data_IF_148653549949
#
_entry.id   IF_148653549949
#
_cell.length_a   1.000
_cell.length_b   1.000
_cell.length_c   1.000
_cell.angle_alpha   90.00
_cell.angle_beta   90.00
_cell.angle_gamma   90.00
#
_symmetry.space_group_name_H-M   'P 1'
#
loop_
_entity.id
_entity.type
_entity.pdbx_description
1 polymer ?
#
# COMPACT_ATOMS: atom_id res chain seq x y z
N UNK A 1 26.54 31.33 8.07
CA UNK A 1 26.64 30.06 8.45
C UNK A 1 27.11 28.81 8.27
N UNK A 2 27.90 27.75 8.47
CA UNK A 2 27.32 26.23 8.13
C UNK A 2 26.43 25.55 8.43
N UNK A 3 25.44 25.24 7.51
CA UNK A 3 24.32 24.14 7.82
C UNK A 3 24.63 23.53 9.31
N UNK A 4 23.75 24.01 10.01
CA UNK A 4 24.03 23.15 11.79
C UNK A 4 23.70 21.75 11.12
N UNK A 5 23.15 20.99 10.10
CA UNK A 5 23.24 19.45 9.40
C UNK A 5 23.91 19.00 9.32
N UNK A 6 25.33 20.02 9.28
CA UNK A 6 26.59 19.45 9.08
C UNK A 6 27.81 18.80 10.28
N UNK A 7 26.69 19.21 11.21
CA UNK A 7 27.09 18.55 12.67
C UNK A 7 26.14 17.63 13.56
N UNK A 8 24.85 17.19 12.70
CA UNK A 8 24.16 16.51 13.48
C UNK A 8 24.17 15.69 13.98
N UNK A 9 25.28 14.61 13.72
CA UNK A 9 25.82 13.52 14.38
C UNK A 9 25.77 14.27 16.22
N UNK A 10 26.78 15.65 16.27
CA UNK A 10 27.28 16.00 17.60
C UNK A 10 26.03 16.36 18.61
N UNK A 11 25.10 16.90 17.63
CA UNK A 11 24.15 17.56 18.42
C UNK A 11 22.70 17.07 18.74
N UNK A 12 23.15 15.87 17.79
CA UNK A 12 21.21 15.23 17.42
C UNK A 12 21.90 13.64 18.21
N UNK A 13 22.01 13.72 19.67
CA UNK A 13 22.71 12.57 20.51
C UNK A 13 21.91 11.55 20.64
N UNK A 14 20.56 11.91 20.66
CA UNK A 14 19.65 10.78 21.48
C UNK A 14 18.94 9.60 20.17
N UNK A 15 18.36 9.90 19.17
CA UNK A 15 17.49 8.45 18.66
C UNK A 15 18.40 7.90 18.15
N UNK A 16 19.55 8.41 17.48
CA UNK A 16 20.43 7.48 16.09
C UNK A 16 21.55 6.40 17.53
N UNK A 17 21.94 7.50 18.25
CA UNK A 17 22.83 6.32 19.43
C UNK A 17 22.38 5.04 19.74
N UNK A 18 20.82 5.54 20.45
CA UNK A 18 19.84 3.66 21.14
C UNK A 18 19.59 2.78 19.47
N UNK A 19 19.36 3.25 18.84
CA UNK A 19 18.66 2.52 17.39
C UNK A 19 20.51 2.23 16.49
N UNK A 20 21.54 2.32 17.31
CA UNK A 20 22.56 2.11 16.26
C UNK A 20 22.88 0.22 16.71
N UNK A 21 22.35 0.05 17.85
CA UNK A 21 22.17 -0.98 18.53
C UNK A 21 21.59 -2.33 17.83
N UNK A 22 20.18 -1.79 16.97
CA UNK A 22 19.64 -2.44 16.72
C UNK A 22 19.72 -3.90 14.99
N UNK A 23 19.96 -5.00 14.75
CA UNK A 23 21.00 -5.61 14.23
C UNK A 23 19.90 -5.31 13.03
N UNK A 24 20.35 -4.48 12.26
CA UNK A 24 19.78 -4.31 10.39
C UNK A 24 20.52 -5.07 9.45
N UNK A 25 19.84 -5.82 8.34
CA UNK A 25 20.69 -6.11 7.71
C UNK A 25 21.67 -5.22 6.46
N UNK A 26 22.36 -5.71 5.93
CA UNK A 26 23.17 -5.19 4.51
C UNK A 26 21.95 -4.12 4.25
N UNK A 27 22.00 -2.68 3.42
CA UNK A 27 21.06 -1.42 3.24
C UNK A 27 20.94 -2.54 1.65
N UNK A 28 21.83 -3.21 1.01
CA UNK A 28 21.44 -3.88 -0.69
C UNK A 28 20.67 -5.44 0.03
N UNK A 29 20.50 -5.60 0.68
CA UNK A 29 19.43 -7.06 0.81
C UNK A 29 17.69 -6.50 1.47
N UNK A 30 18.00 -5.17 1.64
CA UNK A 30 16.27 -4.49 1.78
C UNK A 30 15.69 -4.46 0.76
N UNK A 31 14.79 -4.54 0.32
CA UNK A 31 14.14 -4.77 -0.84
C UNK A 31 12.48 -4.53 -0.38
N UNK A 32 11.93 -3.34 -1.32
CA UNK A 32 11.16 -2.59 -0.94
C UNK A 32 10.09 -3.23 -2.36
N UNK A 33 8.66 -4.11 -1.40
CA UNK A 33 7.66 -4.90 -2.33
C UNK A 33 6.20 -3.98 -1.92
N UNK A 34 6.54 -3.76 -3.41
CA UNK A 34 5.00 -2.28 -3.20
C UNK A 34 4.21 -3.16 -3.51
N UNK A 35 3.12 -2.88 -3.21
CA UNK A 35 1.65 -3.63 -3.22
C UNK A 35 0.23 -2.80 -3.49
N UNK A 36 0.71 -1.65 -3.79
CA UNK A 36 -0.44 -0.58 -4.19
C UNK A 36 -1.56 -0.80 -5.24
N UNK A 37 -0.89 -1.62 -6.36
CA UNK A 37 -1.86 -1.90 -7.20
C UNK A 37 -2.64 -3.11 -7.60
N UNK A 38 -2.81 -3.39 -5.94
CA UNK A 38 -3.53 -4.77 -5.52
C UNK A 38 -4.04 -4.57 -4.48
N UNK A 39 -3.12 -4.53 -3.39
CA UNK A 39 -4.10 -4.45 -1.77
C UNK A 39 -4.40 -2.78 -1.74
N UNK A 40 -3.61 -1.77 -1.98
CA UNK A 40 -3.82 -0.46 -2.16
C UNK A 40 -5.23 -0.13 -2.85
N UNK A 41 -5.78 -0.73 -4.38
CA UNK A 41 -6.67 -0.88 -5.01
C UNK A 41 -8.24 -1.66 -4.24
N UNK A 42 -7.74 -2.56 -3.47
CA UNK A 42 -8.61 -2.98 -2.42
C UNK A 42 -9.60 -1.96 -1.45
N UNK A 43 -8.98 -0.71 -1.12
CA UNK A 43 -9.31 0.37 -0.88
C UNK A 43 -10.96 0.25 -1.06
N UNK A 44 -12.21 0.04 -0.11
CA UNK A 44 -13.38 0.33 -0.82
C UNK A 44 -13.25 2.04 -1.82
N UNK A 45 -14.23 2.01 -2.64
CA UNK A 45 -14.22 2.98 -3.36
C UNK A 45 -13.26 3.50 -4.61
N UNK A 46 -11.60 2.74 -3.92
CA UNK A 46 -10.44 2.63 -5.31
C UNK A 46 -11.13 1.58 -6.42
N UNK A 47 -10.95 2.15 -7.81
CA UNK A 47 -10.77 1.73 -8.94
C UNK A 47 -9.86 2.67 -10.05
N UNK A 48 -9.16 1.42 -10.50
CA UNK A 48 -7.72 2.09 -11.32
C UNK A 48 -8.37 1.54 -12.69
N UNK A 49 -7.93 2.38 -13.64
CA UNK A 49 -7.87 1.84 -15.22
C UNK A 49 -6.20 1.23 -15.64
N UNK A 50 -6.58 0.65 -16.55
CA UNK A 50 -5.13 0.08 -16.87
C UNK A 50 -3.87 1.05 -17.15
N UNK A 51 -4.16 2.40 -17.64
CA UNK A 51 -3.39 3.17 -17.65
C UNK A 51 -2.86 3.66 -16.18
N UNK A 52 -3.64 3.96 -15.38
CA UNK A 52 -3.57 4.65 -14.10
C UNK A 52 -2.42 3.27 -13.34
N UNK A 53 -2.46 1.95 -13.57
CA UNK A 53 -1.92 1.15 -12.99
C UNK A 53 -0.17 1.13 -13.07
N UNK A 54 -0.60 1.84 -15.03
CA UNK A 54 0.84 1.47 -15.64
C UNK A 54 1.56 2.73 -15.48
N UNK A 55 0.86 4.07 -15.06
CA UNK A 55 1.36 4.83 -14.62
C UNK A 55 2.45 4.94 -12.90
N UNK A 56 1.28 4.37 -12.03
CA UNK A 56 1.89 3.97 -11.30
C UNK A 56 2.90 3.08 -10.95
N UNK A 57 2.87 1.59 -11.82
CA UNK A 57 3.91 1.07 -11.78
C UNK A 57 5.10 1.61 -12.39
N UNK A 58 5.18 2.27 -13.25
CA UNK A 58 6.14 3.07 -13.66
C UNK A 58 7.08 4.18 -12.60
N UNK A 59 6.35 4.34 -11.87
CA UNK A 59 6.79 5.47 -10.73
C UNK A 59 7.44 4.76 -9.56
N UNK A 60 7.23 3.83 -9.34
CA UNK A 60 7.43 2.88 -8.73
C UNK A 60 8.62 2.47 -8.98
N UNK A 61 9.12 2.14 -10.14
CA UNK A 61 10.02 1.87 -10.87
C UNK A 61 11.02 2.76 -10.80
N UNK A 62 10.86 3.64 -11.02
CA UNK A 62 11.68 5.17 -11.18
C UNK A 62 11.98 5.30 -9.37
N UNK A 63 11.07 5.42 -8.77
CA UNK A 63 11.66 5.29 -7.16
C UNK A 63 12.48 4.88 -6.26
N UNK A 64 12.44 3.43 -6.96
CA UNK A 64 13.41 2.51 -6.68
C UNK A 64 12.71 1.02 -6.25
N UNK A 65 11.85 0.87 -6.09
CA UNK A 65 10.82 -0.29 -5.50
C UNK A 65 11.78 -1.72 -6.68
N UNK A 66 11.44 -2.85 -5.69
CA UNK A 66 12.28 -3.99 -6.28
C UNK A 66 10.98 -4.85 -6.66
N UNK A 67 10.58 -5.01 -6.22
CA UNK A 67 9.24 -6.42 -6.57
C UNK A 67 7.83 -5.16 -6.91
N UNK A 68 6.49 -5.26 -7.40
CA UNK A 68 4.94 -4.43 -7.68
C UNK A 68 4.28 -5.94 -7.91
N UNK A 69 3.25 -5.65 -6.93
CA UNK A 69 2.23 -6.72 -6.86
C UNK A 69 0.97 -6.07 -7.91
N UNK A 70 0.69 -6.78 -8.96
CA UNK A 70 -0.37 -6.53 -9.59
C UNK A 70 -1.49 -7.43 -10.03
N UNK A 71 -1.62 -7.83 -8.88
CA UNK A 71 -3.12 -8.51 -8.36
C UNK A 71 -3.09 -9.63 -9.26
N UNK A 72 -4.43 -10.02 -9.61
CA UNK A 72 -5.41 -11.17 -10.00
C UNK A 72 -5.17 -10.23 -11.43
N UNK A 73 -4.05 -11.00 -12.14
CA UNK A 73 -4.61 -10.66 -13.65
C UNK A 73 -5.60 -11.35 -14.79
N UNK A 74 -5.75 -12.69 -14.26
CA UNK A 74 -7.25 -13.41 -14.78
C UNK A 74 -8.25 -13.35 -14.18
N UNK A 75 -8.45 -12.43 -13.51
CA UNK A 75 -9.88 -11.75 -12.41
C UNK A 75 -10.98 -11.02 -13.66
N UNK A 76 -10.55 -10.66 -14.57
CA UNK A 76 -10.72 -9.29 -15.18
C UNK A 76 -9.70 -9.15 -16.67
N UNK A 77 -10.76 -8.48 -17.82
CA UNK A 77 -10.02 -8.21 -19.09
C UNK A 77 -9.19 -6.65 -18.85
N UNK A 78 -9.70 -6.12 -17.34
CA UNK A 78 -8.93 -5.08 -17.44
C UNK A 78 -7.46 -5.23 -16.54
N UNK A 79 -7.60 -6.08 -15.70
CA UNK A 79 -6.58 -6.39 -14.81
C UNK A 79 -5.48 -7.21 -15.65
N UNK A 80 -5.99 -8.00 -16.62
CA UNK A 80 -5.18 -8.39 -17.94
C UNK A 80 -4.22 -7.44 -18.70
N UNK A 81 -5.24 -6.75 -19.39
CA UNK A 81 -4.72 -5.26 -19.85
C UNK A 81 -3.82 -4.54 -18.64
N UNK A 82 -4.17 -4.20 -17.84
CA UNK A 82 -2.82 -3.65 -16.85
C UNK A 82 -1.36 -4.50 -16.98
N UNK A 83 -1.42 -6.02 -16.09
CA UNK A 83 -0.22 -6.37 -16.72
C UNK A 83 0.36 -6.80 -18.18
N UNK A 84 -0.09 -6.40 -18.81
CA UNK A 84 0.52 -6.42 -20.42
C UNK A 84 1.07 -4.63 -20.68
N UNK A 85 0.26 -3.85 -20.21
CA UNK A 85 0.82 -2.80 -20.76
C UNK A 85 2.43 -2.61 -19.67
N UNK A 86 2.36 -3.23 -18.15
CA UNK A 86 3.61 -2.47 -17.41
C UNK A 86 4.89 -3.88 -18.23
N UNK A 87 4.47 -4.95 -18.64
CA UNK A 87 5.33 -5.69 -19.33
C UNK A 87 5.88 -5.13 -20.44
N UNK A 88 4.95 -4.60 -20.87
CA UNK A 88 5.75 -3.78 -22.52
C UNK A 88 6.58 -3.13 -22.09
N UNK A 89 6.08 -2.00 -20.85
CA UNK A 89 6.88 -0.81 -20.29
C UNK A 89 7.88 -1.11 -19.77
N UNK A 90 8.04 -2.63 -19.66
CA UNK A 90 9.86 -3.15 -19.08
C UNK A 90 10.58 -3.74 -20.08
N UNK A 91 9.89 -3.97 -21.21
CA UNK A 91 10.43 -4.56 -22.68
C UNK A 91 11.02 -3.26 -23.15
N UNK A 92 10.30 -2.18 -23.16
CA UNK A 92 10.40 -0.99 -24.21
C UNK A 92 11.87 0.13 -22.74
N UNK A 93 11.72 -0.49 -22.22
CA UNK A 93 12.74 0.29 -20.78
C UNK A 93 12.06 1.91 -20.13
N UNK A 94 11.05 1.92 -20.17
CA UNK A 94 9.99 2.65 -19.82
C UNK A 94 10.08 2.22 -17.57
N UNK A 95 9.94 0.85 -17.86
CA UNK A 95 10.20 -0.05 -16.58
C UNK A 95 11.33 -0.63 -16.33
N UNK A 96 12.30 -0.31 -15.51
CA UNK A 96 13.40 -0.70 -14.77
C UNK A 96 13.27 -2.31 -15.59
N UNK A 97 14.48 -2.68 -15.89
CA UNK A 97 14.51 -4.32 -16.23
C UNK A 97 14.60 -5.30 -15.14
N UNK A 98 14.95 -4.88 -13.92
CA UNK A 98 15.01 -5.70 -12.43
C UNK A 98 14.27 -5.62 -11.86
N UNK A 99 13.21 -4.48 -12.15
CA UNK A 99 12.06 -4.80 -11.13
C UNK A 99 11.09 -5.67 -11.32
N UNK A 100 11.14 -6.90 -10.44
CA UNK A 100 10.31 -8.17 -10.27
C UNK A 100 8.56 -7.42 -10.39
N UNK A 101 7.95 -8.53 -11.21
CA UNK A 101 6.42 -8.60 -11.70
C UNK A 101 6.05 -9.63 -11.13
N UNK A 102 5.50 -9.43 -10.11
CA UNK A 102 4.68 -10.19 -8.89
C UNK A 102 3.14 -10.12 -9.37
N UNK A 103 2.65 -11.63 -9.79
CA UNK A 103 0.50 -12.09 -9.56
C UNK A 103 0.23 -12.49 -8.27
N UNK A 104 -0.89 -12.70 -8.55
CA UNK A 104 -1.38 -13.57 -7.58
C UNK A 104 -1.97 -14.69 -8.20
N UNK A 105 -2.26 -15.52 -7.26
CA UNK A 105 -3.27 -16.95 -7.66
C UNK A 105 -3.53 -17.60 -6.11
N UNK A 106 -5.40 -17.58 -6.32
CA UNK A 106 -5.42 -19.23 -5.35
C UNK A 106 -4.63 -20.23 -5.58
N UNK A 107 -4.69 -21.24 -4.29
CA UNK A 107 -4.19 -22.53 -4.54
C UNK A 107 -5.28 -23.30 -5.10
N UNK A 108 -5.48 -23.07 -6.19
CA UNK A 108 -6.58 -23.81 -7.44
C UNK A 108 -5.57 -24.24 -8.29
N UNK A 109 -5.57 -25.22 -9.34
CA UNK A 109 -5.57 -25.50 -10.56
C UNK A 109 -6.10 -24.41 -11.59
N UNK A 110 -7.44 -24.37 -11.71
CA UNK A 110 -7.85 -23.42 -12.29
C UNK A 110 -7.57 -21.75 -12.68
N UNK A 111 -7.20 -21.29 -11.23
CA UNK A 111 -6.69 -20.08 -11.63
C UNK A 111 -5.52 -20.23 -12.01
N UNK A 112 -4.61 -21.13 -11.47
CA UNK A 112 -3.13 -21.28 -12.24
C UNK A 112 -3.25 -21.17 -13.97
N UNK A 113 -4.17 -22.38 -14.21
CA UNK A 113 -4.25 -22.44 -15.21
C UNK A 113 -4.64 -21.02 -16.13
N UNK A 114 -5.79 -20.72 -15.21
CA UNK A 114 -6.01 -19.18 -16.45
C UNK A 114 -5.34 -18.21 -16.54
N UNK A 115 -4.44 -18.10 -15.42
CA UNK A 115 -2.92 -17.08 -15.23
C UNK A 115 -1.92 -18.12 -16.97
N UNK A 116 -1.93 -19.09 -16.68
CA UNK A 116 -0.61 -19.31 -17.53
C UNK A 116 -1.54 -19.18 -19.24
N UNK A 117 -2.51 -19.17 -19.45
CA UNK A 117 -3.06 -19.15 -20.78
C UNK A 117 -3.63 -17.35 -21.17
N UNK A 118 -3.58 -16.86 -19.80
CA UNK A 118 -3.77 -15.34 -19.86
C UNK A 118 -2.43 -14.79 -20.70
N UNK A 119 -1.17 -15.25 -19.68
CA UNK A 119 0.19 -14.80 -20.22
C UNK A 119 0.59 -15.36 -21.86
N UNK A 120 -0.18 -16.70 -22.42
CA UNK A 120 0.89 -17.33 -23.30
C UNK A 120 -0.13 -16.80 -24.21
N UNK A 121 -1.43 -16.20 -24.16
CA UNK A 121 -2.40 -15.49 -25.21
C UNK A 121 -1.71 -14.40 -25.89
N UNK A 122 -1.17 -12.79 -24.71
CA UNK A 122 -0.41 -12.71 -24.98
C UNK A 122 1.35 -12.36 -25.17
N UNK A 123 1.53 -13.36 -25.86
CA UNK A 123 3.14 -13.87 -25.94
C UNK A 123 3.78 -14.14 -24.59
N UNK A 124 3.53 -13.68 -23.80
CA UNK A 124 4.14 -13.82 -22.32
C UNK A 124 4.83 -15.10 -21.79
N UNK A 125 5.97 -15.15 -21.22
CA UNK A 125 6.43 -16.62 -20.80
C UNK A 125 5.73 -16.75 -19.00
N UNK A 126 5.49 -17.76 -18.60
CA UNK A 126 5.26 -17.83 -17.34
C UNK A 126 6.10 -17.71 -16.50
N UNK A 127 7.95 -17.14 -16.98
CA UNK A 127 9.00 -16.96 -16.34
C UNK A 127 9.12 -15.40 -16.32
N UNK A 128 8.11 -14.93 -17.24
CA UNK A 128 8.23 -13.22 -16.80
C UNK A 128 7.95 -12.70 -15.82
N UNK A 129 7.15 -13.31 -14.83
CA UNK A 129 6.28 -13.04 -13.62
C UNK A 129 6.68 -13.78 -12.39
N UNK A 130 6.79 -13.47 -11.35
CA UNK A 130 6.56 -14.46 -10.06
C UNK A 130 5.55 -14.87 -9.40
N UNK A 131 5.37 -15.82 -8.96
CA UNK A 131 3.59 -15.98 -8.77
C UNK A 131 3.46 -16.19 -7.06
N UNK A 132 2.67 -15.63 -6.54
CA UNK A 132 2.12 -15.27 -5.26
C UNK A 132 0.91 -16.65 -5.04
N UNK A 133 1.40 -17.70 -4.81
CA UNK A 133 0.22 -18.40 -4.44
C UNK A 133 -0.21 -18.32 -2.64
N UNK A 134 -1.49 -17.80 -2.18
CA UNK A 134 -1.37 -18.40 -0.78
C UNK A 134 -2.70 -19.02 -0.71
N UNK A 135 -2.76 -19.49 0.57
CA UNK A 135 -3.84 -19.47 1.64
C UNK A 135 -3.82 -19.08 2.96
N UNK A 136 -4.78 -19.18 3.64
CA UNK A 136 -4.70 -18.98 4.82
C UNK A 136 -4.33 -19.77 6.03
N UNK A 137 -3.37 -19.39 6.99
CA UNK A 137 -2.73 -20.10 7.76
C UNK A 137 -3.55 -20.29 9.20
N UNK A 138 -4.24 -19.45 9.74
CA UNK A 138 -4.97 -19.89 10.78
C UNK A 138 -5.89 -20.38 10.86
N UNK A 139 -6.10 -21.21 11.99
CA UNK A 139 -7.44 -22.42 12.30
C UNK A 139 -8.88 -21.77 12.02
N UNK A 140 -9.27 -20.16 12.26
CA UNK A 140 -9.93 -19.24 12.17
C UNK A 140 -10.01 -18.92 10.51
N UNK A 141 -9.67 -19.54 9.82
CA UNK A 141 -10.09 -19.12 8.36
C UNK A 141 -9.78 -20.76 7.92
N UNK A 142 -8.57 -21.41 8.56
CA UNK A 142 -9.10 -22.92 7.82
C UNK A 142 -9.91 -23.43 8.10
N UNK A 143 -11.03 -23.64 8.85
CA UNK A 143 -12.38 -23.81 9.18
C UNK A 143 -13.34 -23.14 8.62
N UNK A 144 -13.23 -22.03 8.75
CA UNK A 144 -14.74 -21.18 8.56
C UNK A 144 -14.46 -19.89 6.88
N UNK A 145 -13.67 -19.81 6.56
CA UNK A 145 -13.17 -19.38 5.54
C UNK A 145 -13.30 -20.90 4.24
N UNK A 146 -11.98 -21.28 4.63
CA UNK A 146 -11.53 -22.42 3.44
C UNK A 146 -12.59 -23.29 3.72
N UNK A 147 -12.93 -23.90 4.68
CA UNK A 147 -13.16 -24.78 5.53
C UNK A 147 -14.37 -25.73 4.24
N UNK A 148 -15.37 -25.02 3.87
CA UNK A 148 -16.05 -26.09 3.03
C UNK A 148 -15.69 -26.05 1.66
N UNK A 149 -14.71 -25.68 0.72
CA UNK A 149 -13.85 -25.57 -0.33
C UNK A 149 -12.79 -26.87 0.25
N UNK A 150 -12.36 -26.84 1.08
CA UNK A 150 -11.52 -28.26 1.52
C UNK A 150 -11.58 -29.49 1.67
N UNK A 151 -13.29 -29.21 2.51
CA UNK A 151 -14.50 -30.64 2.66
C UNK A 151 -14.68 -31.10 1.40
N UNK A 152 -14.80 -30.26 0.69
CA UNK A 152 -15.37 -30.69 -0.83
C UNK A 152 -14.25 -31.40 -1.59
N UNK A 153 -12.82 -31.07 -1.53
CA UNK A 153 -11.75 -31.34 -2.12
C UNK A 153 -11.35 -32.52 -1.98
N UNK A 154 -11.45 -32.80 -0.31
CA UNK A 154 -11.46 -33.85 0.29
C UNK A 154 -13.27 -35.16 0.39
N UNK A 155 -13.23 -34.98 -1.19
CA UNK A 155 -14.92 -36.15 -0.77
C UNK A 155 -16.01 -35.33 0.21
N UNK A 156 -15.99 -34.58 0.71
CA UNK A 156 -17.27 -34.81 2.30
C UNK A 156 -18.11 -33.42 1.46
N UNK A 157 -19.03 -33.82 1.22
CA UNK A 157 -20.21 -33.36 1.07
C UNK A 157 -21.15 -32.69 2.55
N UNK A 158 -21.35 -31.26 2.17
CA UNK A 158 -21.80 -30.28 2.96
C UNK A 158 -21.17 -30.05 4.09
N UNK A 159 -21.61 -28.93 5.28
CA UNK A 159 -20.17 -28.54 6.37
C UNK A 159 -20.85 -29.55 7.95
N UNK A 160 -19.51 -30.07 8.14
CA UNK A 160 -19.22 -30.70 9.21
C UNK A 160 -18.47 -30.12 9.74
N UNK A 161 -18.59 -30.50 11.74
CA UNK A 161 -18.07 -29.67 12.67
C UNK A 161 -16.66 -30.87 12.82
N UNK A 162 -15.52 -30.60 11.78
CA UNK A 162 -14.30 -31.47 11.93
C UNK A 162 -13.29 -31.25 12.59
N UNK A 163 -12.56 -31.67 13.76
CA UNK A 163 -11.57 -31.03 14.29
C UNK A 163 -10.55 -30.38 13.72
N UNK A 164 -9.76 -28.96 13.97
CA UNK A 164 -8.88 -28.09 12.78
C UNK A 164 -7.54 -28.77 12.64
N UNK A 165 -7.03 -29.98 13.11
CA UNK A 165 -5.98 -30.72 12.57
C UNK A 165 -6.43 -31.21 10.92
N UNK A 166 -7.82 -31.52 10.74
CA UNK A 166 -8.21 -32.14 9.71
C UNK A 166 -8.17 -30.54 8.19
N UNK A 167 -8.88 -29.65 8.80
CA UNK A 167 -8.84 -28.42 8.10
C UNK A 167 -7.34 -28.03 7.60
N UNK A 168 -6.25 -28.12 9.19
CA UNK A 168 -4.87 -27.94 8.57
C UNK A 168 -3.90 -28.87 7.41
N UNK A 169 -4.50 -29.90 7.99
CA UNK A 169 -4.14 -30.89 6.99
C UNK A 169 -4.33 -31.00 5.67
N UNK A 170 -5.76 -30.85 5.52
CA UNK A 170 -6.23 -30.72 4.18
C UNK A 170 -5.67 -29.17 3.12
N UNK A 171 -5.65 -28.42 3.79
CA UNK A 171 -4.97 -26.89 3.41
C UNK A 171 -3.59 -26.97 3.44
N UNK A 172 -2.73 -27.71 3.95
CA UNK A 172 -1.55 -28.71 3.45
C UNK A 172 -1.19 -28.88 2.13
N UNK A 173 -1.90 -30.15 2.34
CA UNK A 173 -2.51 -30.92 0.74
C UNK A 173 -2.43 -30.10 -0.14
N UNK A 174 -3.45 -28.96 0.31
CA UNK A 174 -3.78 -27.67 -1.08
C UNK A 174 -2.93 -27.14 -1.76
N UNK A 175 -1.72 -26.81 -0.52
CA UNK A 175 -0.87 -25.63 -1.16
C UNK A 175 0.28 -26.66 -1.79
N UNK A 176 0.38 -27.15 -1.23
CA UNK A 176 1.61 -28.26 -1.93
C UNK A 176 1.14 -28.46 -3.57
N UNK A 177 -0.04 -29.04 -3.54
CA UNK A 177 -0.33 -29.76 -4.83
C UNK A 177 -0.57 -28.28 -5.52
N UNK A 178 -1.22 -27.50 -5.71
CA UNK A 178 -1.35 -26.05 -6.24
C UNK A 178 0.39 -26.03 -6.83
N UNK A 179 1.48 -25.71 -5.87
CA UNK A 179 3.06 -25.39 -5.96
C UNK A 179 3.73 -26.52 -7.08
N UNK A 180 3.41 -27.65 -6.91
CA UNK A 180 3.94 -28.30 -7.49
C UNK A 180 3.25 -28.50 -8.88
N UNK A 181 1.92 -28.15 -8.88
CA UNK A 181 1.16 -28.13 -10.17
C UNK A 181 1.34 -26.85 -10.96
N UNK A 182 1.49 -25.64 -10.51
CA UNK A 182 2.16 -24.66 -10.85
C UNK A 182 3.72 -24.51 -11.71
N UNK A 183 4.65 -25.34 -10.96
CA UNK A 183 6.02 -25.72 -11.05
C UNK A 183 5.40 -26.35 -12.76
N UNK A 184 4.53 -27.67 -12.42
CA UNK A 184 4.80 -28.54 -13.83
C UNK A 184 4.19 -27.64 -15.03
N UNK A 185 3.45 -26.55 -15.00
CA UNK A 185 3.14 -25.54 -15.70
C UNK A 185 3.64 -24.80 -16.22
N UNK A 186 5.35 -24.43 -15.98
CA UNK A 186 6.37 -23.83 -16.25
C UNK A 186 6.85 -22.61 -15.45
N UNK A 187 5.49 -22.47 -13.93
CA UNK A 187 5.87 -21.28 -13.23
C UNK A 187 7.17 -21.48 -12.24
N UNK A 188 8.09 -20.78 -12.59
CA UNK A 188 9.78 -21.13 -12.02
C UNK A 188 9.86 -20.58 -10.59
N UNK A 189 8.89 -19.36 -10.83
CA UNK A 189 9.45 -18.47 -9.54
C UNK A 189 7.97 -18.75 -8.90
N UNK A 190 7.96 -18.68 -7.53
CA UNK A 190 7.11 -19.10 -6.73
C UNK A 190 6.94 -18.62 -5.24
N UNK A 191 6.12 -17.34 -5.06
CA UNK A 191 6.52 -17.28 -3.46
C UNK A 191 5.06 -17.74 -2.80
N UNK A 192 5.13 -18.09 -1.53
CA UNK A 192 3.80 -18.45 -0.56
C UNK A 192 3.48 -17.48 -0.16
N UNK A 193 2.05 -17.19 0.03
CA UNK A 193 1.60 -16.49 0.94
C UNK A 193 0.94 -16.97 2.11
N UNK A 194 1.14 -16.80 3.47
CA UNK A 194 0.15 -16.97 4.35
C UNK A 194 -0.16 -16.38 5.17
N UNK A 195 -1.59 -15.98 4.42
CA UNK A 195 -2.32 -15.18 5.20
C UNK A 195 -3.00 -15.67 6.83
N UNK A 196 -3.25 -14.21 7.23
CA UNK A 196 -3.79 -14.73 8.88
C UNK A 196 -2.46 -15.52 9.54
N UNK A 197 -1.45 -14.85 9.29
CA UNK A 197 -0.24 -15.69 10.06
C UNK A 197 0.00 -15.22 11.61
N UNK A 198 -0.34 -14.04 11.40
CA UNK A 198 -0.58 -13.28 12.81
C UNK A 198 -1.19 -14.28 13.90
N UNK A 199 -2.58 -14.71 13.72
CA UNK A 199 -3.24 -15.17 14.76
C UNK A 199 -3.02 -17.25 14.25
N UNK A 200 -2.05 -17.21 13.74
CA UNK A 200 -1.68 -19.10 13.71
C UNK A 200 -0.61 -19.46 14.40
N UNK A 201 -0.60 -20.38 15.18
CA UNK A 201 0.28 -20.67 16.42
C UNK A 201 1.33 -20.97 15.94
N UNK A 202 2.61 -20.70 16.30
CA UNK A 202 3.81 -20.64 15.49
C UNK A 202 4.17 -21.82 14.99
N UNK A 203 3.52 -23.01 15.62
CA UNK A 203 4.25 -24.57 15.19
C UNK A 203 3.40 -25.11 13.83
N UNK A 204 1.85 -24.25 13.91
CA UNK A 204 1.45 -24.86 12.03
C UNK A 204 1.90 -23.80 11.39
N UNK A 205 1.84 -22.31 11.64
CA UNK A 205 2.75 -21.89 10.92
C UNK A 205 3.78 -22.46 10.24
N UNK A 206 4.77 -22.98 10.86
CA UNK A 206 6.11 -23.29 10.51
C UNK A 206 5.79 -24.63 9.86
N UNK A 207 5.11 -25.53 9.99
CA UNK A 207 4.11 -26.64 9.58
C UNK A 207 3.73 -26.46 8.05
N UNK A 208 2.96 -25.36 7.46
CA UNK A 208 2.82 -24.78 6.73
C UNK A 208 3.53 -24.23 5.93
N UNK A 209 4.69 -23.60 6.25
CA UNK A 209 4.93 -22.73 5.42
C UNK A 209 6.38 -23.90 4.81
N UNK A 210 6.52 -24.83 5.65
CA UNK A 210 7.75 -25.95 5.23
C UNK A 210 7.09 -27.09 4.19
N UNK A 211 5.78 -27.04 4.26
CA UNK A 211 4.76 -27.58 3.55
C UNK A 211 5.45 -26.96 2.04
N UNK A 212 5.20 -25.69 2.08
CA UNK A 212 5.35 -24.72 0.68
C UNK A 212 6.71 -25.10 -0.21
N UNK A 213 7.49 -24.71 0.76
CA UNK A 213 9.67 -24.74 0.65
C UNK A 213 9.30 -26.05 -0.09
N UNK A 214 8.88 -27.30 0.70
CA UNK A 214 9.33 -28.78 0.37
C UNK A 214 8.56 -28.61 -1.43
N UNK A 215 7.45 -28.44 -1.49
CA UNK A 215 6.56 -27.98 -2.66
C UNK A 215 7.10 -27.05 -3.92
N UNK A 216 8.21 -26.59 -3.53
CA UNK A 216 9.23 -25.50 -4.37
C UNK A 216 9.03 -24.52 -4.03
N UNK A 217 8.56 -23.89 -3.43
CA UNK A 217 8.54 -22.68 -2.85
C UNK A 217 9.81 -21.98 -3.18
N UNK A 218 10.30 -20.39 -3.44
CA UNK A 218 11.46 -20.16 -3.23
C UNK A 218 11.44 -18.51 -1.98
N UNK A 219 10.06 -18.53 -1.95
CA UNK A 219 9.97 -16.98 -0.72
C UNK A 219 8.86 -17.05 -0.07
N UNK A 220 8.83 -16.89 1.11
CA UNK A 220 7.19 -16.81 1.52
C UNK A 220 6.93 -15.40 2.09
N UNK A 221 5.59 -14.60 2.15
CA UNK A 221 5.26 -14.08 2.98
C UNK A 221 4.70 -14.58 4.45
N UNK A 222 5.10 -13.78 5.71
CA UNK A 222 4.70 -13.48 6.62
C UNK A 222 3.65 -12.32 6.37
N UNK A 223 2.06 -12.80 6.87
CA UNK A 223 1.13 -11.70 6.37
C UNK A 223 0.37 -11.32 8.05
N UNK A 224 0.37 -10.30 8.49
CA UNK A 224 -0.62 -9.86 9.68
C UNK A 224 -1.92 -9.24 9.32
N UNK A 225 -2.70 -10.19 8.30
CA UNK A 225 -3.73 -9.81 7.90
C UNK A 225 -4.60 -8.76 8.91
N UNK A 226 -4.63 -9.13 9.56
CA UNK A 226 -5.66 -7.80 10.36
C UNK A 226 -4.99 -6.45 11.53
N UNK A 227 -3.73 -6.70 11.19
CA UNK A 227 -3.05 -5.72 12.04
C UNK A 227 -2.65 -5.72 12.83
N UNK A 228 -2.57 -7.16 13.86
CA UNK A 228 -2.93 -7.59 15.14
C UNK A 228 -1.72 -7.81 16.23
N UNK A 229 -0.47 -7.67 15.50
CA UNK A 229 0.54 -7.66 16.27
C UNK A 229 1.33 -6.55 16.61
N UNK A 230 1.86 -6.61 17.82
CA UNK A 230 2.16 -5.70 18.79
C UNK A 230 4.38 -5.73 17.73
N UNK A 231 5.17 -5.22 18.06
CA UNK A 231 6.28 -4.90 17.56
C UNK A 231 7.00 -6.27 18.41
N UNK A 232 6.75 -6.82 19.59
CA UNK A 232 7.32 -7.65 20.55
C UNK A 232 6.86 -9.24 19.93
N UNK A 233 5.49 -9.18 19.62
CA UNK A 233 5.01 -10.11 19.19
C UNK A 233 5.24 -10.73 17.68
N UNK A 234 5.61 -9.39 16.79
CA UNK A 234 6.40 -9.20 15.63
C UNK A 234 8.00 -9.74 15.89
N UNK A 235 8.59 -9.63 16.19
CA UNK A 235 9.80 -9.52 16.50
C UNK A 235 9.86 -11.62 17.13
N UNK A 236 9.08 -11.62 17.65
CA UNK A 236 8.72 -13.61 17.88
C UNK A 236 9.10 -14.01 17.20
N UNK A 237 8.17 -13.82 16.00
CA UNK A 237 7.58 -14.64 14.94
C UNK A 237 8.74 -14.22 13.68
N UNK A 238 8.90 -13.24 13.52
CA UNK A 238 10.46 -13.09 12.38
C UNK A 238 11.32 -14.25 12.94
N UNK A 239 12.03 -14.22 14.27
CA UNK A 239 13.47 -14.74 14.30
C UNK A 239 12.65 -16.00 14.17
N UNK A 240 11.66 -16.75 14.90
CA UNK A 240 11.84 -18.13 14.84
C UNK A 240 11.45 -18.52 13.67
N UNK A 241 10.97 -18.09 12.61
CA UNK A 241 10.82 -18.43 11.26
C UNK A 241 12.49 -18.20 10.29
N UNK A 242 13.11 -16.97 10.80
CA UNK A 242 14.20 -16.31 10.23
C UNK A 242 15.23 -17.98 10.83
N UNK A 243 15.57 -18.52 11.88
CA UNK A 243 16.11 -19.35 12.60
C UNK A 243 15.79 -21.06 11.50
N UNK A 244 14.48 -21.14 11.58
CA UNK A 244 14.00 -22.29 11.18
C UNK A 244 14.24 -22.53 9.43
N UNK A 245 14.31 -20.79 8.65
CA UNK A 245 14.35 -21.30 7.26
C UNK A 245 15.33 -20.22 6.82
N UNK A 246 16.70 -20.33 7.37
CA UNK A 246 17.86 -19.77 6.80
C UNK A 246 18.27 -19.58 5.61
N UNK A 247 17.78 -20.02 4.81
CA UNK A 247 18.61 -20.37 3.36
C UNK A 247 16.92 -19.61 2.47
N UNK A 248 15.84 -19.71 2.85
CA UNK A 248 14.60 -19.00 1.86
C UNK A 248 14.14 -17.82 1.91
N UNK A 249 14.14 -16.83 1.02
CA UNK A 249 13.90 -15.39 0.83
C UNK A 249 12.27 -15.53 1.58
N UNK A 250 12.18 -14.41 2.59
CA UNK A 250 11.13 -14.25 3.43
C UNK A 250 10.98 -12.51 3.22
N UNK A 251 9.75 -11.85 2.92
CA UNK A 251 8.71 -11.10 2.75
C UNK A 251 7.67 -11.04 3.86
N UNK A 252 7.76 -9.84 4.12
CA UNK A 252 6.72 -9.44 5.41
C UNK A 252 5.60 -8.50 4.80
N UNK A 253 4.06 -8.90 5.51
CA UNK A 253 3.39 -7.70 4.98
C UNK A 253 2.34 -7.33 6.07
N UNK A 254 1.95 -6.10 6.46
CA UNK A 254 1.38 -5.75 7.90
C UNK A 254 0.50 -4.88 7.24
N UNK A 255 -0.62 -4.96 7.62
CA UNK A 255 -1.79 -4.33 7.93
C UNK A 255 -1.69 -2.94 9.46
N UNK A 256 -2.35 -1.62 9.19
CA UNK A 256 -2.34 -0.71 9.72
C UNK A 256 -3.52 -0.35 10.97
N UNK A 257 -4.13 -1.63 11.00
CA UNK A 257 -5.40 -0.87 11.73
C UNK A 257 -5.48 -0.60 13.53
N UNK A 258 -4.06 -0.76 13.91
CA UNK A 258 -3.45 -0.12 15.18
C UNK A 258 -2.96 1.00 15.30
N UNK A 259 -2.85 0.95 13.68
CA UNK A 259 -1.75 2.49 13.65
C UNK A 259 0.09 2.07 14.07
N UNK A 260 0.69 0.53 13.89
CA UNK A 260 1.33 -0.67 14.33
C UNK A 260 1.86 -0.86 12.96
N UNK A 261 1.74 -0.86 11.55
CA UNK A 261 2.14 -1.07 10.50
C UNK A 261 3.33 -0.87 10.02
N UNK A 262 3.69 0.18 10.14
CA UNK A 262 5.21 0.86 10.02
C UNK A 262 6.18 0.33 11.20
N UNK A 263 6.03 0.26 12.27
CA UNK A 263 6.69 0.07 13.10
C UNK A 263 7.08 -1.54 13.24
N UNK A 264 6.18 -2.27 12.81
CA UNK A 264 5.98 -3.91 12.52
C UNK A 264 7.01 -3.96 11.29
N UNK A 265 6.64 -3.44 10.52
CA UNK A 265 7.84 -3.61 9.42
C UNK A 265 9.33 -2.79 9.63
N UNK A 266 9.65 -2.42 10.32
CA UNK A 266 11.06 -2.07 11.26
C UNK A 266 11.70 -3.28 11.64
N UNK A 267 10.22 -3.23 12.98
CA UNK A 267 10.72 -4.69 13.76
C UNK A 267 10.95 -6.34 12.69
N UNK A 268 10.45 -6.11 11.69
CA UNK A 268 10.77 -7.16 10.66
C UNK A 268 11.93 -7.64 10.24
N UNK A 269 12.11 -6.16 9.76
CA UNK A 269 13.81 -5.92 8.92
C UNK A 269 14.70 -6.39 9.93
N UNK A 270 14.44 -5.82 11.75
CA UNK A 270 15.49 -5.92 12.30
C UNK A 270 16.04 -7.64 12.73
N UNK A 271 14.68 -8.33 12.74
CA UNK A 271 14.74 -9.76 12.68
C UNK A 271 14.57 -10.35 11.41
N UNK A 272 15.39 -10.39 10.36
CA UNK A 272 15.67 -11.14 9.50
C UNK A 272 14.34 -11.07 8.23
N UNK A 273 13.56 -10.41 8.26
CA UNK A 273 13.08 -10.03 7.14
C UNK A 273 12.89 -8.62 5.91
N UNK A 274 14.51 -9.11 5.54
CA UNK A 274 14.84 -7.79 4.73
C UNK A 274 13.67 -7.23 3.99
N UNK A 275 12.63 -8.36 3.52
CA UNK A 275 11.78 -8.21 1.82
C UNK A 275 10.51 -7.42 2.80
N UNK A 276 9.86 -6.33 2.67
CA UNK A 276 8.83 -5.73 3.61
C UNK A 276 7.77 -5.20 2.59
N UNK A 277 6.61 -5.46 2.47
CA UNK A 277 5.61 -5.08 1.63
C UNK A 277 5.39 -3.36 1.85
N UNK A 278 4.44 -2.64 1.32
CA UNK A 278 3.83 -0.90 1.90
C UNK A 278 3.03 -0.93 0.44
N UNK A 279 2.22 -0.06 0.86
CA UNK A 279 1.69 0.61 -0.22
C UNK A 279 2.03 2.39 -0.21
N UNK A 280 1.75 3.24 -1.46
CA UNK A 280 1.65 4.88 -1.67
C UNK A 280 0.65 5.24 -0.64
N UNK A 281 0.75 6.28 -0.28
CA UNK A 281 0.05 6.80 0.76
C UNK A 281 -0.59 5.86 1.77
N UNK A 282 -0.15 4.49 1.94
CA UNK A 282 -0.67 3.74 2.98
C UNK A 282 -2.20 3.30 2.78
N UNK A 283 -2.59 3.31 1.47
CA UNK A 283 -3.95 2.58 1.36
C UNK A 283 -4.35 0.97 1.19
N UNK A 284 -4.93 1.15 1.34
CA UNK A 284 -5.57 -0.95 1.37
C UNK A 284 -6.30 -1.01 2.19
N UNK A 285 -6.72 -2.24 2.23
CA UNK A 285 -8.09 -2.88 3.07
C UNK A 285 -8.21 -2.56 4.36
N UNK A 286 -9.72 -1.88 4.92
CA UNK A 286 -9.53 -1.30 6.26
C UNK A 286 -9.13 0.34 6.47
N UNK A 287 -8.14 -0.28 7.29
CA UNK A 287 -7.04 0.90 8.04
C UNK A 287 -5.81 0.98 7.05
N UNK A 288 -5.50 0.60 5.55
CA UNK A 288 -4.38 0.03 5.29
C UNK A 288 -3.32 -0.66 5.65
N UNK A 289 -2.38 -0.01 4.34
CA UNK A 289 -0.98 -0.71 4.93
C UNK A 289 0.25 -0.25 5.36
N UNK A 290 1.31 -0.82 5.52
CA UNK A 290 2.52 0.03 6.10
C UNK A 290 2.39 1.57 5.23
N UNK A 291 3.13 2.77 5.17
CA UNK A 291 3.13 3.44 4.35
C UNK A 291 4.12 3.40 3.91
N UNK A 292 4.47 3.42 2.63
CA UNK A 292 6.02 3.53 1.98
C UNK A 292 6.67 4.73 2.39
N UNK A 293 6.65 5.72 2.00
CA UNK A 293 7.11 6.66 2.71
C UNK A 293 7.55 7.43 4.64
N UNK A 294 6.77 6.21 5.40
CA UNK A 294 6.90 6.71 6.82
C UNK A 294 8.14 5.02 6.84
N UNK A 295 8.18 4.14 6.13
CA UNK A 295 9.28 3.24 6.51
C UNK A 295 10.66 3.78 5.69
N UNK A 296 10.17 4.09 5.07
CA UNK A 296 11.76 4.39 4.13
C UNK A 296 12.30 5.88 4.61
N UNK A 297 11.58 6.47 4.93
CA UNK A 297 12.15 7.99 5.89
C UNK A 297 12.25 7.16 7.36
N UNK A 298 11.72 6.79 7.98
CA UNK A 298 12.26 6.16 9.22
C UNK A 298 13.20 5.10 9.25
N UNK A 299 13.85 4.20 8.36
CA UNK A 299 14.93 3.50 8.21
C UNK A 299 16.10 4.48 7.87
N UNK A 300 16.15 6.00 6.92
CA UNK A 300 17.29 6.42 6.69
C UNK A 300 17.67 7.60 7.98
N UNK A 301 16.25 8.11 8.14
CA UNK A 301 16.53 9.65 9.44
C UNK A 301 16.24 8.90 10.67
N UNK A 302 15.81 7.48 11.37
CA UNK A 302 16.13 7.14 12.84
C UNK A 302 16.95 6.02 12.95
N UNK A 303 17.19 5.04 11.86
CA UNK A 303 18.28 3.81 11.59
C UNK A 303 19.58 4.14 11.16
N UNK A 304 19.64 5.23 10.28
CA UNK A 304 20.52 5.51 9.68
C UNK A 304 20.89 4.66 8.34
N UNK A 305 20.14 4.22 8.16
CA UNK A 305 19.85 2.88 6.50
C UNK A 305 19.37 3.67 5.53
N UNK A 306 20.36 4.12 4.61
CA UNK A 306 20.20 4.60 3.35
C UNK A 306 19.91 3.79 2.41
N UNK A 307 18.66 3.47 2.16
CA UNK A 307 18.45 2.32 0.76
C UNK A 307 18.91 3.02 -1.07
N UNK A 308 19.93 1.64 -1.01
CA UNK A 308 21.06 1.97 -2.48
C UNK A 308 19.43 2.30 -3.51
N UNK A 309 19.73 3.06 -4.23
CA UNK A 309 18.84 3.46 -5.62
C UNK A 309 17.62 4.21 -5.31
N UNK A 310 17.21 4.18 -4.39
CA UNK A 310 15.96 4.84 -3.61
C UNK A 310 15.92 5.99 -3.96
N UNK A 311 14.85 7.04 -4.28
CA UNK A 311 14.78 8.20 -4.92
C UNK A 311 13.77 8.94 -3.79
N UNK A 312 14.44 8.95 -2.91
CA UNK A 312 13.44 9.86 -1.93
C UNK A 312 12.72 11.04 -2.32
N UNK A 313 13.29 11.93 -2.68
CA UNK A 313 12.90 13.22 -3.83
C UNK A 313 11.28 13.20 -4.08
N UNK A 314 11.18 11.91 -4.77
CA UNK A 314 10.40 11.29 -5.57
C UNK A 314 9.08 11.11 -4.51
N UNK A 315 8.50 10.72 -3.15
CA UNK A 315 8.09 10.63 -2.17
C UNK A 315 7.00 11.39 -2.48
N UNK A 316 6.60 12.80 -2.50
CA UNK A 316 5.63 14.06 -2.80
C UNK A 316 5.16 13.64 -4.31
N UNK A 317 6.33 12.78 -5.31
CA UNK A 317 5.24 13.41 -6.68
C UNK A 317 4.50 11.97 -6.29
N UNK A 318 4.98 10.55 -6.35
CA UNK A 318 3.96 9.39 -6.54
C UNK A 318 3.12 9.67 -5.16
N UNK A 319 2.87 10.15 -4.73
CA UNK A 319 1.89 10.60 -3.17
C UNK A 319 0.73 11.45 -4.47
N UNK A 320 1.42 12.54 -5.06
CA UNK A 320 -0.30 13.36 -5.44
C UNK A 320 -0.16 12.72 -6.92
N UNK A 321 0.40 11.38 -7.62
CA UNK A 321 -0.17 10.88 -8.38
C UNK A 321 -0.65 9.98 -7.99
N UNK A 322 -0.87 9.23 -6.95
CA UNK A 322 -1.90 7.63 -6.20
C UNK A 322 -3.08 8.85 -6.11
N UNK A 323 -3.17 10.35 -4.98
CA UNK A 323 -3.95 11.02 -4.53
C UNK A 323 -5.35 11.52 -5.86
N UNK A 324 -4.69 11.56 -7.17
CA UNK A 324 -5.19 11.96 -8.26
C UNK A 324 -5.76 10.80 -8.56
N UNK A 325 -5.38 9.56 -8.45
CA UNK A 325 -6.13 8.54 -9.42
C UNK A 325 -7.38 8.06 -8.76
N UNK A 326 -6.84 8.01 -7.49
CA UNK A 326 -7.89 7.05 -6.34
C UNK A 326 -8.83 8.05 -5.92
N UNK A 327 -9.08 9.49 -6.01
CA UNK A 327 -9.49 10.08 -5.83
C UNK A 327 -9.33 10.48 -4.05
N UNK A 328 -8.67 9.69 -3.27
CA UNK A 328 -8.30 9.36 -1.87
C UNK A 328 -7.19 10.61 -1.48
N UNK A 329 -7.52 11.84 -0.70
CA UNK A 329 -6.53 12.60 -0.28
C UNK A 329 -5.56 12.01 0.75
N UNK A 330 -4.59 12.37 0.91
CA UNK A 330 -3.78 12.41 1.98
C UNK A 330 -4.47 13.28 2.96
N UNK A 331 -3.95 12.88 4.38
CA UNK A 331 -4.24 13.53 5.19
C UNK A 331 -3.10 15.04 5.61
N UNK A 332 -3.32 16.18 5.76
CA UNK A 332 -2.46 17.17 6.02
C UNK A 332 -1.49 17.41 7.21
N UNK A 333 -1.68 16.22 7.91
CA UNK A 333 -0.91 15.87 8.74
C UNK A 333 -0.11 14.60 8.91
N UNK A 334 -0.42 13.93 7.81
CA UNK A 334 0.31 12.36 7.34
C UNK A 334 2.22 12.98 7.73
N UNK A 335 2.53 12.04 8.49
CA UNK A 335 3.78 11.85 7.98
C UNK A 335 5.02 11.87 7.38
N UNK A 336 5.61 12.26 6.70
CA UNK A 336 6.52 12.59 5.87
C UNK A 336 6.41 13.40 4.66
N UNK A 337 4.79 13.65 3.84
CA UNK A 337 4.34 13.88 2.95
C UNK A 337 3.33 14.37 3.03
N UNK A 338 2.64 14.60 4.21
CA UNK A 338 1.57 15.50 4.75
C UNK A 338 1.77 17.05 4.68
N UNK A 339 0.58 17.95 4.09
CA UNK A 339 0.77 19.32 3.46
C UNK A 339 1.29 20.09 4.56
N UNK A 340 1.03 20.06 5.86
CA UNK A 340 1.17 20.20 6.98
C UNK A 340 2.63 20.57 7.33
N UNK A 341 3.19 19.01 7.48
CA UNK A 341 4.87 18.63 7.82
C UNK A 341 5.65 19.48 7.79
N UNK A 342 6.14 20.30 6.90
CA UNK A 342 6.58 21.32 6.83
C UNK A 342 6.00 22.67 6.83
N UNK A 343 4.96 23.00 7.47
CA UNK A 343 3.92 24.31 7.99
C UNK A 343 3.98 24.67 9.25
N UNK A 344 4.64 25.98 9.10
CA UNK A 344 4.75 26.27 10.53
C UNK A 344 4.33 27.91 10.73
N UNK A 345 3.11 27.95 12.12
CA UNK A 345 1.89 28.64 12.29
C UNK A 345 2.79 29.26 13.50
N UNK A 346 3.15 29.03 14.42
CA UNK A 346 3.10 29.26 15.58
C UNK A 346 4.47 30.39 16.06
N UNK A 347 4.87 31.18 16.33
CA UNK A 347 5.91 32.00 16.83
C UNK A 347 7.00 31.75 17.08
N UNK A 348 6.76 30.87 17.97
CA UNK A 348 8.28 30.24 18.69
C UNK A 348 8.76 29.24 17.50
N UNK A 349 7.96 28.57 16.59
CA UNK A 349 8.34 27.66 15.63
C UNK A 349 8.89 28.39 14.31
N UNK A 350 7.95 29.24 14.10
CA UNK A 350 8.46 29.91 12.85
C UNK A 350 9.63 31.12 12.95
N UNK A 351 9.75 31.45 14.56
CA UNK A 351 11.18 32.05 14.40
C UNK A 351 12.06 30.97 14.70
N UNK A 352 11.97 29.73 14.94
CA UNK A 352 13.45 29.04 15.27
C UNK A 352 13.73 28.32 13.65
N UNK A 353 12.67 27.77 12.73
CA UNK A 353 12.81 27.57 11.40
C UNK A 353 13.21 28.82 10.10
N UNK A 354 13.26 30.38 10.89
CA UNK A 354 14.29 31.37 10.41
C UNK A 354 15.42 31.32 10.29
N UNK A 355 15.97 30.70 11.72
CA UNK A 355 16.94 30.57 12.10
C UNK A 355 17.87 29.12 11.37
N UNK A 356 17.35 28.15 11.88
CA UNK A 356 18.02 26.86 10.80
C UNK A 356 16.76 25.82 11.26
N UNK A 357 16.09 25.35 10.29
CA UNK A 357 14.56 24.36 9.80
C UNK A 357 14.96 23.82 10.44
N UNK A 358 16.29 22.84 10.64
CA UNK A 358 16.43 21.57 11.59
C UNK A 358 16.27 21.67 12.92
N UNK A 359 15.61 22.69 13.53
CA UNK A 359 15.29 23.45 14.78
C UNK A 359 13.78 22.82 15.25
N UNK A 360 13.21 22.15 14.00
CA UNK A 360 11.69 21.88 14.19
C UNK A 360 11.72 20.32 13.15
N UNK A 361 12.46 20.60 11.78
CA UNK A 361 12.28 19.35 10.56
C UNK A 361 13.03 18.89 11.09
N UNK A 362 12.55 17.21 11.43
CA UNK A 362 13.85 16.20 11.45
C UNK A 362 14.35 15.66 10.36
N UNK A 363 13.18 16.13 8.90
CA UNK A 363 13.63 15.78 7.63
C UNK A 363 13.53 17.11 6.46
N UNK A 364 14.48 17.00 6.26
CA UNK A 364 14.42 18.08 4.90
C UNK A 364 13.28 18.00 4.11
N UNK A 365 12.49 19.02 3.95
CA UNK A 365 11.37 18.81 2.67
C UNK A 365 12.03 18.77 1.45
N UNK A 366 13.30 18.98 0.79
CA UNK A 366 13.84 19.15 -0.48
C UNK A 366 14.12 17.38 -0.36
N UNK A 367 14.86 16.77 0.50
CA UNK A 367 15.14 15.22 0.49
C UNK A 367 13.56 14.63 -0.27
N UNK A 368 12.60 14.71 0.38
CA UNK A 368 11.65 14.19 -0.01
C UNK A 368 10.23 14.65 -1.38
N UNK A 369 10.84 15.51 -2.08
CA UNK A 369 10.35 16.75 -2.78
C UNK A 369 9.01 17.27 -2.36
N UNK A 370 9.31 17.89 -0.93
CA UNK A 370 8.33 18.22 -0.41
C UNK A 370 8.32 19.81 -0.48
N UNK A 371 7.49 20.96 0.12
CA UNK A 371 7.11 21.86 0.05
C UNK A 371 7.32 22.70 1.33
N UNK A 372 7.95 23.65 2.04
CA UNK A 372 7.70 24.52 3.37
C UNK A 372 6.98 25.40 2.52
N UNK A 373 6.33 25.99 3.73
CA UNK A 373 5.85 26.99 3.87
C UNK A 373 5.34 27.70 5.63
N UNK A 374 5.36 29.17 5.58
CA UNK A 374 5.20 29.67 6.34
C UNK A 374 3.27 30.19 6.69
N UNK A 375 3.14 30.41 7.24
CA UNK A 375 1.48 30.40 7.79
C UNK A 375 1.03 31.47 8.59
N UNK A 376 -0.03 32.51 8.41
CA UNK A 376 -0.16 33.10 9.46
C UNK A 376 -1.50 32.92 9.65
N UNK A 377 -1.61 33.30 11.02
CA UNK A 377 -3.17 33.13 11.80
C UNK A 377 -3.03 33.51 13.02
N UNK A 378 -3.87 32.77 13.93
CA UNK A 378 -4.24 33.15 15.18
C UNK A 378 -2.80 32.94 16.39
N UNK A 379 -1.93 32.10 15.22
CA UNK A 379 -0.69 31.95 16.81
C UNK A 379 0.12 32.07 16.23
N UNK A 380 0.07 32.99 15.20
CA UNK A 380 1.80 33.80 14.31
C UNK A 380 1.87 34.73 15.35
N UNK A 381 2.87 34.98 15.76
CA UNK A 381 4.37 35.51 16.55
C UNK A 381 4.66 36.82 15.71
N UNK A 382 5.47 38.29 15.93
CA UNK A 382 6.17 38.97 15.27
C UNK A 382 6.80 39.38 14.70
N UNK A 383 7.95 37.87 14.76
CA UNK A 383 9.03 37.79 13.91
C UNK A 383 8.53 36.81 12.77
N UNK A 384 7.69 36.07 13.05
CA UNK A 384 6.94 35.15 11.72
C UNK A 384 6.80 36.32 10.66
N UNK A 385 5.94 37.00 10.67
CA UNK A 385 5.22 38.69 9.97
C UNK A 385 6.50 39.65 9.64
N UNK A 386 7.50 39.93 11.15
CA UNK A 386 8.64 40.53 9.88
C UNK A 386 9.22 40.19 9.15
N UNK A 387 9.55 38.97 9.24
CA UNK A 387 10.31 37.85 8.10
C UNK A 387 9.70 37.84 7.30
N UNK A 388 8.46 37.80 7.02
CA UNK A 388 7.85 37.99 5.57
C UNK A 388 7.86 39.27 5.26
N UNK A 389 7.46 39.77 5.61
CA UNK A 389 7.58 41.38 5.60
C UNK A 389 8.71 42.17 5.06
N UNK A 390 9.53 41.59 5.38
CA UNK A 390 10.92 42.67 5.03
C UNK A 390 11.31 41.99 3.20
N UNK A 391 10.98 40.74 3.10
CA UNK A 391 11.12 40.51 1.31
C UNK A 391 10.47 41.35 0.51
N UNK A 392 9.20 42.49 1.19
CA UNK A 392 8.33 42.75 0.20
C UNK A 392 7.83 44.58 0.73
N UNK A 393 9.16 44.79 1.62
CA UNK A 393 8.97 46.01 1.84
C UNK A 393 9.11 47.54 0.75
N UNK A 394 9.65 47.19 -0.25
CA UNK A 394 9.54 48.23 -1.67
C UNK A 394 8.29 47.82 -2.24
N UNK A 395 7.70 47.02 -1.95
CA UNK A 395 5.77 46.83 -2.59
C UNK A 395 4.90 47.07 -1.65
N UNK A 396 5.36 47.27 -0.42
CA UNK A 396 4.33 47.55 0.76
C UNK A 396 4.12 49.24 0.81
N UNK A 397 5.64 49.81 0.63
CA UNK A 397 5.70 51.24 0.63
C UNK A 397 5.10 51.84 1.99
N UNK A 398 5.41 51.19 3.07
CA UNK A 398 5.19 51.41 4.42
C UNK A 398 6.85 51.16 5.04
N UNK A 399 6.82 51.95 6.59
CA UNK A 399 8.23 51.54 7.29
C UNK A 399 7.54 50.22 7.85
N UNK A 400 7.87 49.38 7.71
CA UNK A 400 8.21 48.17 8.71
C UNK A 400 8.78 47.92 9.85
N UNK A 401 7.88 48.68 10.91
CA UNK A 401 8.62 48.42 12.08
C UNK A 401 7.61 47.64 13.38
N UNK A 402 8.06 47.65 14.11
CA UNK A 402 7.32 47.25 15.35
C UNK A 402 5.99 46.73 15.39
N UNK A 403 5.79 48.43 15.92
CA UNK A 403 4.50 48.91 15.64
C UNK A 403 3.88 48.62 14.57
N UNK A 404 3.82 48.56 13.42
CA UNK A 404 3.11 48.25 12.42
C UNK A 404 3.11 46.73 12.25
N UNK A 405 3.51 46.04 12.67
CA UNK A 405 3.69 44.33 12.92
C UNK A 405 2.84 43.80 13.74
N UNK A 406 3.02 44.50 14.85
CA UNK A 406 1.59 44.55 15.96
C UNK A 406 0.41 45.10 15.37
N UNK A 407 0.33 46.12 14.94
CA UNK A 407 -1.05 46.29 13.91
C UNK A 407 -1.30 45.79 13.13
N UNK A 408 -0.66 45.25 12.36
CA UNK A 408 -0.76 43.84 11.22
C UNK A 408 -1.40 42.36 12.14
N UNK A 409 -1.02 41.92 12.86
CA UNK A 409 -0.68 41.00 13.63
C UNK A 409 -2.30 40.52 14.38
N UNK A 410 -2.85 41.90 14.94
CA UNK A 410 -4.29 41.97 15.44
C UNK A 410 -4.72 41.62 14.19
N UNK A 411 -5.09 42.23 13.07
CA UNK A 411 -6.09 42.52 12.06
C UNK A 411 -5.97 40.82 10.82
N UNK A 412 -4.49 40.46 11.28
CA UNK A 412 -4.90 38.56 10.60
C UNK A 412 -5.54 37.65 11.46
N UNK A 413 -5.28 37.64 13.37
CA UNK A 413 -5.71 37.16 14.12
C UNK A 413 -7.23 37.26 13.95
N UNK A 414 -8.00 38.82 13.73
CA UNK A 414 -9.40 39.11 13.96
C UNK A 414 -10.07 38.61 12.56
N UNK A 415 -9.08 38.23 11.53
CA UNK A 415 -9.28 37.56 10.25
C UNK A 415 -10.11 36.63 10.34
N UNK A 416 -8.44 35.95 10.79
CA UNK A 416 -8.69 34.49 11.14
C UNK A 416 -10.34 34.10 11.56
N UNK A 417 -10.18 34.53 12.76
CA UNK A 417 -11.39 34.08 13.59
C UNK A 417 -12.74 34.51 13.09
N UNK A 418 -12.93 35.47 12.55
CA UNK A 418 -14.09 35.64 11.66
C UNK A 418 -14.51 34.72 10.80
N UNK A 419 -13.78 34.06 9.73
CA UNK A 419 -13.17 33.11 8.85
C UNK A 419 -13.63 32.11 9.89
N UNK A 420 -13.33 31.61 10.74
CA UNK A 420 -14.37 30.23 11.87
C UNK A 420 -15.12 30.34 12.21
N UNK A 421 -15.87 31.28 12.10
CA UNK A 421 -17.17 32.05 12.99
C UNK A 421 -18.40 31.35 11.60
N UNK A 422 -17.26 31.57 10.35
CA UNK A 422 -18.66 31.48 9.10
C UNK A 422 -18.74 30.14 8.62
N UNK A 423 -18.68 29.28 9.44
CA UNK A 423 -19.24 27.65 9.34
C UNK A 423 -18.82 26.99 7.63
N UNK A 424 -17.73 28.00 7.11
CA UNK A 424 -17.75 27.21 6.01
C UNK A 424 -16.50 26.05 5.68
N UNK A 425 -16.37 25.63 7.32
CA UNK A 425 -15.39 24.35 7.31
C UNK A 425 -16.15 23.62 7.46
N UNK A 426 -17.29 23.37 8.16
CA UNK A 426 -18.49 22.47 8.45
C UNK A 426 -18.61 21.50 6.80
N UNK A 427 -18.95 23.21 6.31
CA UNK A 427 -19.44 22.84 4.71
C UNK A 427 -18.51 21.96 3.84
N UNK A 428 -17.50 22.13 3.88
CA UNK A 428 -16.21 21.19 2.94
C UNK A 428 -16.12 19.77 3.98
N UNK A 429 -16.01 20.08 4.96
CA UNK A 429 -15.86 18.38 5.66
C UNK A 429 -17.12 17.78 5.17
N UNK A 430 -18.21 18.26 5.44
CA UNK A 430 -19.42 17.61 4.95
C UNK A 430 -19.39 16.81 3.50
N UNK A 431 -18.98 18.10 2.79
CA UNK A 431 -18.45 17.89 0.73
C UNK A 431 -17.58 16.75 0.79
N UNK A 432 -16.69 16.60 1.81
CA UNK A 432 -15.65 15.62 1.92
C UNK A 432 -15.84 14.56 1.86
N UNK A 433 -16.95 14.11 2.76
CA UNK A 433 -17.56 12.68 3.06
C UNK A 433 -18.74 11.98 2.24
N UNK A 434 -19.40 13.13 1.58
CA UNK A 434 -20.33 12.73 0.48
C UNK A 434 -19.62 12.43 -0.74
N UNK A 435 -18.17 13.14 -1.10
CA UNK A 435 -17.58 12.71 -2.28
C UNK A 435 -17.02 10.95 -1.70
N UNK A 436 -16.68 11.16 -0.75
CA UNK A 436 -16.17 9.55 -0.02
C UNK A 436 -17.04 8.52 0.00
N UNK A 437 -18.14 8.87 0.37
CA UNK A 437 -19.52 8.16 -0.32
C UNK A 437 -19.67 7.41 -1.85
N UNK A 438 -19.83 8.41 -2.39
CA UNK A 438 -19.93 8.28 -3.81
C UNK A 438 -18.51 7.81 -4.64
N UNK A 439 -17.77 7.13 -4.09
CA UNK A 439 -17.04 6.05 -4.29
C UNK A 439 -17.00 5.15 -4.81
N UNK A 440 -17.93 4.26 -4.30
CA UNK A 440 -18.69 3.24 -4.47
C UNK A 440 -19.79 3.17 -5.07
N UNK A 441 -20.32 1.91 -4.97
CA UNK A 441 -22.20 1.82 -5.00
C UNK A 441 -22.68 1.01 -3.62
N UNK A 442 -23.99 1.97 -3.40
CA UNK A 442 -24.58 1.27 -2.29
C UNK A 442 -25.17 0.21 -2.29
N UNK A 443 -25.56 -0.34 -1.89
CA UNK A 443 -26.39 -1.80 -1.58
C UNK A 443 -28.12 -1.75 -2.78
N UNK A 444 -28.72 -0.39 -2.58
CA UNK A 444 -29.48 0.29 -3.05
C UNK A 444 -29.38 0.11 -4.68
N UNK A 445 -28.21 0.96 -4.67
CA UNK A 445 -27.81 1.31 -6.09
C UNK A 445 -27.43 -0.36 -7.00
N UNK A 446 -26.48 -1.29 -6.17
CA UNK A 446 -26.78 -2.97 -6.36
C UNK A 446 -28.02 -3.12 -6.90
N UNK A 447 -28.88 -3.28 -5.91
CA UNK A 447 -30.44 -3.66 -6.47
C UNK A 447 -30.64 -2.95 -7.53
N UNK A 448 -30.76 -1.53 -7.48
CA UNK A 448 -31.32 -0.91 -8.80
C UNK A 448 -30.56 -1.58 -10.29
N UNK A 449 -28.89 -1.25 -9.96
CA UNK A 449 -28.77 -2.33 -11.17
C UNK A 449 -29.08 -3.77 -11.75
N UNK A 450 -29.05 -4.58 -10.93
CA UNK A 450 -29.20 -5.94 -10.35
C UNK A 450 -31.34 -5.85 -11.74
N UNK A 451 -32.15 -4.99 -11.06
CA UNK A 451 -33.12 -4.88 -11.34
C UNK A 451 -33.19 -4.54 -13.06
N UNK A 452 -32.22 -3.45 -13.08
CA UNK A 452 -31.78 -2.89 -14.87
C UNK A 452 -31.60 -4.52 -15.55
N UNK A 453 -30.45 -4.99 -15.07
CA UNK A 453 -30.18 -6.02 -15.37
C UNK A 453 -31.07 -7.25 -15.92
N UNK A 454 -32.36 -7.57 -14.70
CA UNK A 454 -33.19 -8.25 -15.05
C UNK A 454 -34.13 -8.10 -15.78
N UNK A 455 -34.64 -6.44 -16.32
CA UNK A 455 -35.82 -6.41 -17.30
C UNK A 455 -34.94 -6.38 -18.49
N UNK A 456 -33.61 -5.77 -18.57
CA UNK A 456 -32.78 -6.36 -20.24
C UNK A 456 -32.80 -7.84 -20.78
N UNK A 457 -32.61 -9.14 -19.61
CA UNK A 457 -32.50 -10.01 -19.84
C UNK A 457 -34.00 -10.61 -19.82
N UNK A 458 -34.91 -10.13 -19.49
CA UNK A 458 -36.12 -10.41 -20.12
C UNK A 458 -36.48 -9.47 -21.61
N UNK A 459 -36.25 -8.96 -21.78
CA UNK A 459 -36.65 -8.19 -23.30
C UNK A 459 -35.86 -8.87 -24.13
N UNK A 460 -34.72 -9.37 -24.03
CA UNK A 460 -33.91 -10.24 -25.01
C UNK A 460 -34.07 -11.84 -25.20
N UNK A 461 -34.81 -12.29 -24.11
CA UNK A 461 -35.30 -13.27 -24.26
C UNK A 461 -37.01 -12.90 -24.59
N UNK A 462 -37.54 -12.26 -24.79
CA UNK A 462 -38.78 -11.81 -25.54
C UNK A 462 -38.72 -12.07 -27.15
N UNK A 463 -37.40 -11.19 -27.25
CA UNK A 463 -36.95 -10.98 -28.96
C UNK A 463 -36.54 -12.03 -29.52
N UNK A 464 -35.77 -13.03 -28.76
CA UNK A 464 -35.75 -14.17 -29.10
C UNK A 464 -36.61 -15.31 -29.24
N UNK A 465 -37.32 -14.92 -28.86
CA UNK A 465 -38.81 -15.92 -28.96
C UNK A 465 -39.42 -15.40 -29.89
N UNK A 466 -40.02 -14.13 -29.82
CA UNK A 466 -40.11 -13.64 -31.73
C UNK A 466 -39.87 -13.93 -32.85
N UNK A 467 -38.22 -14.09 -32.89
CA UNK A 467 -37.93 -14.28 -34.03
C UNK A 467 -37.59 -15.89 -34.18
N UNK A 468 -37.81 -16.61 -32.98
CA UNK A 468 -37.75 -17.68 -33.11
C UNK A 468 -39.27 -18.31 -33.59
N UNK A 469 -40.39 -17.75 -32.87
CA UNK A 469 -41.76 -18.04 -33.54
C UNK A 469 -41.66 -17.21 -34.89
N UNK A 470 -41.34 -16.35 -35.64
CA UNK A 470 -41.29 -16.01 -36.93
C UNK A 470 -40.80 -16.59 -38.00
N UNK A 471 -39.31 -17.55 -37.85
CA UNK A 471 -39.20 -18.67 -38.17
C UNK A 471 -39.78 -19.73 -38.50
N UNK A 472 -40.63 -20.42 -37.94
CA UNK A 472 -40.80 -21.29 -37.24
C UNK A 472 -42.52 -21.43 -38.09
N UNK A 473 -42.96 -20.07 -38.45
CA UNK A 473 -44.47 -19.56 -39.39
C UNK A 473 -43.82 -19.26 -40.96
N UNK A 474 -42.50 -19.01 -41.01
CA UNK A 474 -42.14 -18.95 -42.46
C UNK A 474 -41.85 -20.06 -43.38
N UNK A 475 -41.83 -21.19 -42.96
CA UNK A 475 -41.95 -22.26 -44.13
C UNK A 475 -43.33 -22.40 -45.10
N UNK A 476 -42.79 -22.09 -46.82
CA UNK A 476 -43.82 -22.11 -47.33
C UNK A 476 -44.42 -23.85 -47.02
N UNK A 477 -45.26 -23.85 -47.26
CA UNK A 477 -45.87 -25.47 -48.12
C UNK A 477 -45.07 -26.00 -48.98
#
# INVERSE_FOLDING_TARGET
MKDPRENLDELFIAPRHYTRNCSLPDPKEIKIYDTTLRDGEQMPGVAMSPEDKYLIARELSQIGCHIIDVGFPWSSPSEEAALELILQGKAHGDIREDLEILVMSRATEQDLDAMVRSLKMRGLSPGDVTVLIFTSASPLHCKYKLGPGLMKREGIEGFSDLPLEFFHEANKRMISDAIRYARSRGLSRIEFGAEDASRTPLPLLIDLVQTAVDAGSSRYVFADTTGSLTPEATAIYCRALTKKFPGIARASHFHNDFDLGVINVITGICNGFPIFSSTVNGIGERAGNAALHSVVASLKYLYGVELPDFRYERLWRIKSIVEKITGIPVQAQEPVIGFNVYSHESGIHTHGVSIARCIYEPIPFEEVGGLARMVYGKHSGAHGVMYALRKHEAEIGAVIDRDFVVQLLKEIKALREARTQNGTTAAHIEQYYQNLYSLGFSEEQVVELAQDLARRQRVQQLGAFETMVEHNYSRPE
#
